data_IF_466732906563
#
_entry.id   IF_466732906563
#
_cell.length_a   1.000
_cell.length_b   1.000
_cell.length_c   1.000
_cell.angle_alpha   90.00
_cell.angle_beta   90.00
_cell.angle_gamma   90.00
#
_symmetry.space_group_name_H-M   'P 1'
#
loop_
_entity.id
_entity.type
_entity.pdbx_description
1 polymer ?
#
# COMPACT_ATOMS: atom_id res chain seq x y z
N UNK A 1 5.14 30.23 -11.18
CA UNK A 1 4.40 28.96 -10.97
C UNK A 1 3.21 29.65 -10.43
N UNK A 2 1.99 29.75 -9.75
CA UNK A 2 0.96 30.10 -9.29
C UNK A 2 0.82 29.37 -8.18
N UNK A 3 0.64 30.22 -6.77
CA UNK A 3 1.44 29.45 -5.45
C UNK A 3 0.02 30.43 -4.70
N UNK A 4 -0.76 29.19 -3.70
CA UNK A 4 -2.07 29.71 -3.27
C UNK A 4 -1.66 29.27 -1.48
N UNK A 5 -1.53 30.55 -0.91
CA UNK A 5 -1.81 29.86 1.09
C UNK A 5 -2.83 29.60 0.87
N UNK A 6 -2.70 28.53 2.33
CA UNK A 6 -4.10 28.10 2.79
C UNK A 6 -3.35 27.81 4.68
N UNK A 7 -5.03 28.10 5.17
CA UNK A 7 -4.32 27.78 6.88
C UNK A 7 -4.78 26.55 6.85
N UNK A 8 -4.42 26.02 7.96
CA UNK A 8 -4.79 24.44 8.37
C UNK A 8 -4.39 24.28 9.51
N UNK A 9 -5.53 24.03 10.55
CA UNK A 9 -5.02 23.65 12.02
C UNK A 9 -3.99 22.79 12.37
N UNK A 10 -3.37 23.04 13.46
CA UNK A 10 -2.23 22.71 13.84
C UNK A 10 -1.67 21.03 13.44
N UNK A 11 -2.40 20.35 14.02
CA UNK A 11 -2.70 18.61 14.13
C UNK A 11 -2.47 18.25 12.34
N UNK A 12 -3.27 19.16 11.56
CA UNK A 12 -2.96 18.79 10.37
C UNK A 12 -1.81 19.15 9.82
N UNK A 13 -1.24 20.17 10.35
CA UNK A 13 0.31 20.32 9.75
C UNK A 13 1.34 19.27 10.19
N UNK A 14 0.93 19.48 11.55
CA UNK A 14 1.86 18.27 12.17
C UNK A 14 2.17 16.97 11.46
N UNK A 15 0.64 16.28 10.92
CA UNK A 15 0.90 15.49 10.42
C UNK A 15 1.23 15.40 8.75
N UNK A 16 0.99 16.50 8.12
CA UNK A 16 1.02 16.69 6.58
C UNK A 16 2.65 17.01 7.28
N UNK A 17 3.48 17.16 7.71
CA UNK A 17 4.54 17.44 7.74
C UNK A 17 5.47 15.90 8.41
N UNK A 18 4.90 15.46 9.33
CA UNK A 18 5.54 13.69 9.39
C UNK A 18 5.78 13.04 8.11
N UNK A 19 5.03 13.18 7.21
CA UNK A 19 4.99 12.44 6.18
C UNK A 19 5.87 13.23 5.05
N UNK A 20 6.60 13.95 5.11
CA UNK A 20 7.72 14.44 4.33
C UNK A 20 8.88 13.46 4.39
N UNK A 21 9.11 13.19 3.36
CA UNK A 21 10.82 12.10 3.01
C UNK A 21 12.11 12.57 3.29
N UNK A 22 12.07 14.01 3.89
CA UNK A 22 13.06 15.06 3.46
C UNK A 22 12.96 16.31 4.21
N UNK A 23 13.95 17.30 4.51
CA UNK A 23 13.62 18.66 4.61
C UNK A 23 13.26 19.48 3.70
N UNK A 24 14.33 19.24 2.03
CA UNK A 24 14.26 19.63 1.24
C UNK A 24 12.48 19.58 0.61
N UNK A 25 11.86 18.69 0.82
CA UNK A 25 10.76 18.52 -0.11
C UNK A 25 9.70 19.59 0.53
N UNK A 26 8.71 19.82 -0.48
CA UNK A 26 8.14 21.27 -0.21
C UNK A 26 6.53 20.45 0.16
N UNK A 27 6.02 20.97 0.74
CA UNK A 27 4.82 20.37 1.11
C UNK A 27 3.42 20.41 -0.13
N UNK A 28 3.65 21.02 -1.12
CA UNK A 28 2.84 20.58 -2.40
C UNK A 28 3.44 19.38 -3.11
N UNK A 29 4.96 18.77 -2.86
CA UNK A 29 4.94 17.99 -3.25
C UNK A 29 4.89 16.54 -2.77
N UNK A 30 4.25 16.68 -1.25
CA UNK A 30 3.88 16.02 -0.13
C UNK A 30 2.17 15.66 -0.39
N UNK A 31 1.99 16.55 -0.46
CA UNK A 31 0.11 16.56 -0.85
C UNK A 31 0.48 16.09 -2.32
N UNK A 32 0.53 16.16 -3.36
CA UNK A 32 0.79 15.57 -4.67
C UNK A 32 1.21 13.97 -4.99
N UNK A 33 2.51 13.56 -4.34
CA UNK A 33 2.41 12.21 -3.87
C UNK A 33 1.67 11.08 -2.99
N UNK A 34 0.94 11.84 -2.11
CA UNK A 34 0.24 11.27 -0.65
C UNK A 34 -0.85 11.31 -2.06
N UNK A 35 -1.60 11.91 -2.89
CA UNK A 35 -2.86 11.95 -3.83
C UNK A 35 -3.91 11.39 -2.93
N UNK A 36 -4.80 11.98 -3.82
CA UNK A 36 -6.28 10.67 -3.73
C UNK A 36 -5.65 9.26 -3.66
N UNK A 37 -6.09 8.70 -2.46
CA UNK A 37 -5.73 7.38 -2.33
C UNK A 37 -6.71 6.94 -3.13
N UNK A 38 -6.25 6.30 -4.39
CA UNK A 38 -6.89 5.58 -5.17
C UNK A 38 -7.59 4.96 -4.34
N UNK A 39 -8.70 4.53 -3.91
CA UNK A 39 -9.58 3.01 -3.29
C UNK A 39 -9.06 2.25 -3.86
N UNK A 40 -7.81 1.80 -3.19
CA UNK A 40 -7.63 0.68 -4.11
C UNK A 40 -8.82 -0.56 -2.81
N UNK A 41 -8.84 -1.84 -3.95
CA UNK A 41 -9.80 -2.41 -3.80
C UNK A 41 -9.81 -2.50 -2.31
N UNK A 42 -11.24 -2.37 -1.46
CA UNK A 42 -11.45 -2.63 -0.20
C UNK A 42 -11.49 -4.47 0.09
N UNK A 43 -10.73 -5.01 0.73
CA UNK A 43 -10.65 -6.10 1.48
C UNK A 43 -12.12 -7.28 0.87
N UNK A 44 -13.19 -6.70 0.79
CA UNK A 44 -14.55 -7.25 0.74
C UNK A 44 -14.76 -7.20 -1.05
N UNK A 45 -13.95 -5.99 -1.80
CA UNK A 45 -13.86 -6.00 -3.39
C UNK A 45 -12.71 -6.98 -3.63
N UNK A 46 -11.71 -7.11 -2.91
CA UNK A 46 -10.51 -8.32 -3.45
C UNK A 46 -11.63 -9.80 -3.47
N UNK A 47 -11.87 -9.75 -2.36
CA UNK A 47 -12.77 -11.31 -2.03
C UNK A 47 -13.63 -11.69 -3.27
N UNK A 48 -14.52 -10.32 -3.10
CA UNK A 48 -15.63 -10.31 -4.49
C UNK A 48 -15.20 -10.40 -5.97
N UNK A 49 -13.86 -10.53 -6.30
CA UNK A 49 -13.10 -10.60 -7.40
C UNK A 49 -12.70 -11.60 -7.20
N UNK A 50 -11.86 -12.17 -6.03
CA UNK A 50 -11.48 -13.98 -6.21
C UNK A 50 -12.47 -14.79 -6.35
N UNK A 51 -13.19 -14.30 -5.42
CA UNK A 51 -14.66 -15.69 -5.93
C UNK A 51 -15.16 -15.79 -7.27
N UNK A 52 -15.33 -14.54 -8.11
CA UNK A 52 -15.91 -14.15 -9.50
C UNK A 52 -15.11 -14.81 -10.36
N UNK A 53 -13.47 -14.88 -9.95
CA UNK A 53 -12.29 -15.58 -10.77
C UNK A 53 -12.58 -16.34 -10.75
N UNK A 54 -12.55 -17.55 -9.46
CA UNK A 54 -13.13 -18.92 -9.12
C UNK A 54 -14.09 -19.65 -10.16
N UNK A 55 -15.39 -18.93 -10.12
CA UNK A 55 -16.68 -18.72 -10.64
C UNK A 55 -16.44 -19.00 -11.87
N UNK A 56 -15.36 -18.13 -12.95
CA UNK A 56 -14.90 -18.28 -14.28
C UNK A 56 -14.28 -19.20 -14.36
N UNK A 57 -13.22 -20.56 -13.75
CA UNK A 57 -12.48 -21.20 -13.96
C UNK A 57 -11.09 -21.02 -13.63
N UNK A 58 -11.14 -19.02 -13.66
CA UNK A 58 -9.66 -18.43 -13.79
C UNK A 58 -8.93 -18.42 -12.44
N UNK A 59 -9.25 -18.67 -11.39
CA UNK A 59 -9.12 -19.22 -9.86
C UNK A 59 -8.03 -19.92 -10.06
N UNK A 60 -6.97 -19.66 -8.73
CA UNK A 60 -5.81 -20.27 -8.39
C UNK A 60 -6.33 -22.06 -8.52
N UNK A 61 -5.24 -22.62 -9.33
CA UNK A 61 -5.18 -24.34 -8.68
C UNK A 61 -4.82 -24.60 -7.63
N UNK A 62 -5.56 -25.51 -6.98
CA UNK A 62 -4.86 -26.76 -5.74
C UNK A 62 -3.44 -26.48 -5.60
N UNK A 63 -2.66 -27.03 -6.89
CA UNK A 63 -1.41 -27.09 -6.73
C UNK A 63 -0.52 -25.89 -7.08
N UNK A 64 -1.02 -24.36 -7.64
CA UNK A 64 -0.87 -23.07 -7.41
C UNK A 64 -0.50 -22.67 -6.08
N UNK A 65 -1.86 -22.94 -5.53
CA UNK A 65 -2.14 -22.28 -3.78
C UNK A 65 -1.02 -23.31 -2.98
N UNK A 66 -0.76 -24.31 -3.22
CA UNK A 66 0.09 -25.36 -2.34
C UNK A 66 2.12 -24.82 -2.36
N UNK A 67 2.07 -24.50 -3.91
CA UNK A 67 3.33 -23.73 -4.53
C UNK A 67 3.52 -22.37 -3.90
N UNK A 68 2.66 -21.57 -3.36
CA UNK A 68 2.38 -20.47 -2.67
C UNK A 68 2.43 -20.54 -1.03
N UNK A 69 2.54 -22.04 -0.32
CA UNK A 69 2.26 -22.12 0.96
C UNK A 69 3.46 -22.45 1.29
N UNK A 70 4.12 -23.47 0.33
CA UNK A 70 5.47 -23.57 0.34
C UNK A 70 6.63 -22.58 0.50
N UNK A 71 6.59 -21.62 -0.85
CA UNK A 71 7.44 -20.33 -0.60
C UNK A 71 7.34 -19.84 0.84
N UNK A 72 5.85 -19.69 1.39
CA UNK A 72 5.87 -18.78 2.39
C UNK A 72 6.34 -19.79 3.61
N UNK A 73 6.12 -20.98 3.84
CA UNK A 73 7.02 -21.94 5.09
C UNK A 73 8.16 -21.61 4.73
N UNK A 74 8.70 -21.64 3.72
CA UNK A 74 10.19 -21.09 3.64
C UNK A 74 11.02 -20.06 3.65
N UNK A 75 10.03 -18.68 3.30
CA UNK A 75 10.60 -17.35 4.02
C UNK A 75 10.37 -16.97 5.17
N UNK A 76 9.46 -17.84 6.10
CA UNK A 76 8.97 -18.01 7.36
C UNK A 76 10.43 -18.50 8.40
N UNK A 77 11.01 -19.01 7.13
CA UNK A 77 12.59 -19.91 8.09
C UNK A 77 13.58 -19.00 8.02
N UNK A 78 13.53 -18.04 7.08
CA UNK A 78 14.68 -17.06 7.23
C UNK A 78 14.76 -15.88 8.49
N UNK A 79 14.81 -16.28 9.49
CA UNK A 79 14.87 -15.28 10.56
C UNK A 79 15.86 -14.44 10.55
N UNK A 80 16.71 -14.31 9.87
CA UNK A 80 18.63 -13.72 10.07
C UNK A 80 18.49 -12.61 8.71
N UNK A 81 17.58 -11.70 8.50
CA UNK A 81 18.10 -10.90 7.24
C UNK A 81 18.06 -9.31 7.97
N UNK A 82 17.96 -9.30 8.92
CA UNK A 82 18.38 -7.58 9.88
C UNK A 82 19.67 -8.04 10.51
N UNK A 83 20.20 -9.14 10.32
CA UNK A 83 21.99 -8.66 11.05
C UNK A 83 23.09 -8.45 10.20
N UNK A 84 22.91 -7.24 9.74
CA UNK A 84 24.26 -6.72 8.78
C UNK A 84 24.48 -5.07 9.09
#
# INVERSE_FOLDING_TARGET
MAVKTITIELDAYERLRSFKSGPMESFSQVIRRLGPRESGATAGEILRRAEERARIGRGPSLQELDRVEDLRRKKRRSKDHWRE
#
